data_IF_293588227778
#
_entry.id   IF_293588227778
#
_cell.length_a   1.000
_cell.length_b   1.000
_cell.length_c   1.000
_cell.angle_alpha   90.00
_cell.angle_beta   90.00
_cell.angle_gamma   90.00
#
_symmetry.space_group_name_H-M   'P 1'
#
loop_
_entity.id
_entity.type
_entity.pdbx_description
1 polymer ?
#
# COMPACT_ATOMS: atom_id res chain seq x y z
N UNK A 1 -23.00 -5.88 -6.26
CA UNK A 1 -22.22 -5.30 -6.09
C UNK A 1 -22.61 -4.11 -4.93
N UNK A 2 -22.18 -3.98 -3.52
CA UNK A 2 -22.51 -3.11 -2.80
C UNK A 2 -21.26 -1.95 -2.47
N UNK A 3 -21.78 -0.69 -2.56
CA UNK A 3 -20.74 0.39 -1.78
C UNK A 3 -20.13 -0.08 -0.50
N UNK A 4 -19.07 0.31 -0.03
CA UNK A 4 -18.76 0.67 1.71
C UNK A 4 -18.19 1.83 2.06
N UNK A 5 -19.11 2.16 3.13
CA UNK A 5 -18.87 3.38 3.63
C UNK A 5 -18.50 2.97 5.33
N UNK A 6 -17.21 3.49 5.59
CA UNK A 6 -16.94 3.65 6.73
C UNK A 6 -16.93 5.40 7.41
N UNK A 7 -17.74 5.86 8.45
CA UNK A 7 -17.44 6.76 9.42
C UNK A 7 -17.28 7.03 10.29
N UNK A 8 -16.06 7.92 10.62
CA UNK A 8 -15.35 8.13 11.96
C UNK A 8 -15.10 6.73 13.15
N UNK A 9 -14.51 5.69 12.08
CA UNK A 9 -14.70 4.65 13.11
C UNK A 9 -13.22 4.63 13.78
N UNK A 10 -13.64 4.01 15.05
CA UNK A 10 -12.79 3.84 16.04
C UNK A 10 -12.63 2.31 16.72
N UNK A 11 -10.98 1.84 16.76
CA UNK A 11 -11.22 0.77 17.30
C UNK A 11 -10.29 1.01 18.81
N UNK A 12 -10.82 0.40 19.87
CA UNK A 12 -9.68 0.60 21.06
C UNK A 12 -9.81 -0.80 21.84
N UNK A 13 -8.83 -1.75 21.84
CA UNK A 13 -8.33 -2.60 22.95
C UNK A 13 -8.42 -2.40 24.38
N UNK A 14 -9.70 -3.07 24.99
CA UNK A 14 -9.36 -2.77 26.57
C UNK A 14 -8.07 -3.95 27.48
N UNK A 15 -7.21 -2.77 27.24
CA UNK A 15 -6.01 -3.75 28.42
C UNK A 15 -6.46 -4.31 29.84
N UNK A 16 -7.77 -4.92 29.92
CA UNK A 16 -7.94 -5.55 31.12
C UNK A 16 -6.79 -6.51 31.38
N UNK A 17 -5.99 -6.05 32.14
CA UNK A 17 -5.13 -6.85 32.52
C UNK A 17 -3.93 -7.52 32.66
N UNK A 18 -3.12 -6.90 31.85
CA UNK A 18 -2.21 -6.58 31.60
C UNK A 18 -0.86 -5.58 32.27
N UNK A 19 0.53 -5.90 32.63
CA UNK A 19 1.16 -4.95 33.16
C UNK A 19 1.30 -3.95 32.49
N UNK A 20 1.68 -2.62 32.87
CA UNK A 20 1.92 -1.31 31.76
C UNK A 20 3.15 -1.98 31.26
N UNK A 21 2.92 -2.28 30.32
CA UNK A 21 4.16 -2.31 28.92
C UNK A 21 4.00 -0.71 28.19
N UNK A 22 5.06 -0.07 28.40
CA UNK A 22 5.02 1.45 27.58
C UNK A 22 3.78 1.80 27.11
N UNK A 23 3.08 3.15 27.45
CA UNK A 23 2.43 3.70 27.21
C UNK A 23 2.28 3.89 25.55
N UNK A 24 1.51 3.49 24.87
CA UNK A 24 1.30 2.92 23.01
C UNK A 24 1.39 4.52 23.16
N UNK A 25 1.45 5.52 21.82
CA UNK A 25 1.48 6.85 21.41
C UNK A 25 0.10 7.00 21.03
N UNK A 26 -0.52 6.12 20.85
CA UNK A 26 -1.86 5.82 20.56
C UNK A 26 -2.65 4.94 20.91
N UNK A 27 -4.14 5.08 21.46
CA UNK A 27 -4.22 4.21 22.29
C UNK A 27 -5.08 3.28 21.39
N UNK A 28 -5.55 3.83 20.28
CA UNK A 28 -6.90 3.06 19.67
C UNK A 28 -5.97 2.63 18.29
N UNK A 29 -6.08 1.08 18.00
CA UNK A 29 -5.98 0.46 17.48
C UNK A 29 -6.68 1.31 15.21
N UNK A 30 -7.30 1.49 15.27
CA UNK A 30 -8.25 2.60 14.39
C UNK A 30 -8.67 3.73 15.09
N UNK A 31 -8.29 5.10 14.53
CA UNK A 31 -8.12 6.00 14.60
C UNK A 31 -9.04 7.56 13.97
N UNK A 32 -10.24 7.45 14.27
CA UNK A 32 -11.05 8.48 13.20
C UNK A 32 -11.11 8.14 12.03
N UNK A 33 -10.86 6.34 11.35
CA UNK A 33 -10.99 6.17 10.00
C UNK A 33 -12.13 6.57 9.38
N UNK A 34 -11.83 7.06 7.82
CA UNK A 34 -13.80 7.64 7.43
C UNK A 34 -12.84 7.04 5.99
N UNK A 35 -13.41 6.55 5.02
CA UNK A 35 -13.01 5.99 3.97
C UNK A 35 -14.42 5.43 3.58
N UNK A 36 -14.68 5.78 1.94
CA UNK A 36 -15.66 5.19 0.90
C UNK A 36 -15.06 4.57 -0.40
N UNK A 37 -15.68 3.20 -0.54
CA UNK A 37 -15.36 2.73 -1.96
C UNK A 37 -16.68 2.34 -2.72
N UNK A 38 -16.49 2.72 -3.73
CA UNK A 38 -17.80 3.14 -4.52
C UNK A 38 -18.51 1.26 -5.34
N UNK A 39 -19.13 1.30 -5.53
CA UNK A 39 -19.89 -0.09 -5.96
C UNK A 39 -18.60 -0.73 -7.56
N UNK A 40 -17.78 -1.66 -7.16
CA UNK A 40 -17.66 -2.43 -8.16
C UNK A 40 -15.63 -1.91 -7.79
N UNK A 41 -15.28 -0.98 -7.11
CA UNK A 41 -14.37 -0.50 -7.20
C UNK A 41 -12.94 -1.58 -6.16
N UNK A 42 -11.75 -1.46 -6.73
CA UNK A 42 -10.30 -2.45 -5.81
C UNK A 42 -9.94 -1.03 -4.80
N UNK A 43 -10.02 -1.40 -3.55
CA UNK A 43 -9.28 -0.58 -2.60
C UNK A 43 -8.45 -1.34 -1.96
N UNK A 44 -7.37 -0.96 -1.83
CA UNK A 44 -6.15 -1.73 -1.12
C UNK A 44 -6.40 -0.91 0.33
N UNK A 45 -5.87 -1.43 1.47
CA UNK A 45 -5.58 -1.03 2.55
C UNK A 45 -4.22 -0.95 2.72
N UNK A 46 -3.09 -0.13 2.87
CA UNK A 46 -1.93 -0.36 2.62
C UNK A 46 -1.05 0.20 4.14
N UNK A 47 0.23 0.00 4.56
CA UNK A 47 0.79 0.61 5.36
C UNK A 47 1.41 -0.54 6.42
N UNK A 48 2.49 0.40 7.31
CA UNK A 48 3.09 -0.59 8.14
C UNK A 48 2.64 -1.79 9.07
N UNK A 49 3.16 -2.97 9.85
CA UNK A 49 2.49 -3.77 10.37
C UNK A 49 2.17 -3.29 11.31
N UNK A 50 1.11 -3.69 12.47
CA UNK A 50 0.58 -2.94 13.09
C UNK A 50 -0.19 -1.77 13.24
N UNK A 51 -0.75 -1.22 11.66
CA UNK A 51 -1.07 0.01 11.54
C UNK A 51 -2.56 0.27 11.60
N UNK A 52 -3.39 -1.17 12.00
CA UNK A 52 -4.56 -0.92 11.92
C UNK A 52 -5.46 -1.44 10.48
N UNK A 53 -4.79 -2.09 9.72
CA UNK A 53 -5.25 -2.73 8.53
C UNK A 53 -6.11 -3.90 8.67
N UNK A 54 -5.71 -5.02 9.82
CA UNK A 54 -6.65 -6.41 9.70
C UNK A 54 -7.57 -5.88 10.75
N UNK A 55 -7.12 -5.43 11.42
CA UNK A 55 -8.44 -4.69 12.64
C UNK A 55 -9.33 -4.06 11.69
N UNK A 56 -8.93 -3.31 10.94
CA UNK A 56 -10.37 -2.32 10.37
C UNK A 56 -11.11 -3.57 9.07
N UNK A 57 -10.16 -4.93 8.69
CA UNK A 57 -11.24 -5.24 8.01
C UNK A 57 -11.88 -6.27 8.92
N UNK A 58 -11.19 -6.41 9.94
CA UNK A 58 -11.93 -7.65 11.15
C UNK A 58 -13.38 -7.04 11.34
N UNK A 59 -13.30 -5.51 11.36
CA UNK A 59 -14.48 -4.53 11.75
C UNK A 59 -15.58 -5.11 10.54
N UNK A 60 -14.98 -4.27 9.33
CA UNK A 60 -15.76 -4.88 8.02
C UNK A 60 -16.58 -6.00 8.25
N UNK A 61 -15.64 -6.86 8.45
CA UNK A 61 -16.29 -8.34 8.29
C UNK A 61 -17.00 -8.65 9.57
N UNK A 62 -17.27 -8.08 10.73
CA UNK A 62 -18.31 -8.22 11.83
C UNK A 62 -17.53 -9.35 12.71
N UNK A 63 -16.34 -9.50 12.43
CA UNK A 63 -15.39 -10.49 13.19
C UNK A 63 -14.48 -9.46 14.53
N UNK A 64 -14.69 -8.14 14.36
CA UNK A 64 -14.12 -7.34 15.60
C UNK A 64 -15.22 -6.38 15.89
N UNK A 65 -15.45 -6.43 16.92
CA UNK A 65 -16.70 -5.01 17.69
C UNK A 65 -15.74 -3.65 17.20
N UNK A 66 -16.73 -2.99 16.60
CA UNK A 66 -16.83 -1.39 16.46
C UNK A 66 -16.42 -0.96 18.33
N UNK A 67 -15.73 0.16 18.18
CA UNK A 67 -15.85 0.99 20.04
C UNK A 67 -16.65 1.83 19.39
N UNK A 68 -16.23 2.95 18.18
CA UNK A 68 -17.33 3.93 17.54
C UNK A 68 -17.29 4.51 16.05
N UNK A 69 -18.34 4.56 15.49
CA UNK A 69 -18.24 5.24 14.08
C UNK A 69 -19.48 3.93 13.58
N UNK A 70 -19.81 4.13 12.35
CA UNK A 70 -20.14 3.06 11.26
C UNK A 70 -19.62 2.59 10.24
N UNK A 71 -20.21 1.60 9.61
CA UNK A 71 -20.05 0.95 8.63
C UNK A 71 -21.41 0.39 7.75
N UNK A 72 -21.41 0.54 6.51
CA UNK A 72 -22.17 0.62 5.87
C UNK A 72 -22.05 -0.04 4.45
N UNK A 73 -22.66 -1.18 4.69
CA UNK A 73 -22.56 -2.32 3.32
C UNK A 73 -23.62 -2.06 2.09
N UNK A 74 -23.35 -1.00 1.25
CA UNK A 74 -24.85 -0.60 0.20
C UNK A 74 -25.53 0.28 1.10
N UNK A 75 -26.55 0.15 1.45
CA UNK A 75 -27.22 1.25 2.36
C UNK A 75 -27.45 0.55 3.72
N UNK A 76 -27.54 -0.50 3.58
CA UNK A 76 -27.41 -0.94 5.45
C UNK A 76 -26.36 -1.09 6.59
N UNK A 77 -26.29 -0.25 7.26
CA UNK A 77 -25.60 0.11 8.56
C UNK A 77 -25.64 -1.86 9.15
N UNK A 78 -24.20 -2.17 9.24
CA UNK A 78 -24.17 -2.87 9.38
C UNK A 78 -23.03 -3.43 10.99
N UNK A 79 -22.54 -2.02 11.90
CA UNK A 79 -22.21 -2.62 13.10
C UNK A 79 -22.37 -3.92 13.82
N UNK A 80 -24.08 -3.84 13.62
CA UNK A 80 -24.60 -4.86 14.87
C UNK A 80 -25.10 -6.72 13.73
N UNK A 81 -24.82 -6.06 12.56
CA UNK A 81 -25.47 -7.76 11.77
C UNK A 81 -24.06 -8.34 12.09
N UNK A 82 -24.59 -9.36 12.00
CA UNK A 82 -23.57 -11.37 12.39
C UNK A 82 -22.56 -11.41 11.19
N UNK A 83 -21.64 -11.71 11.07
CA UNK A 83 -20.77 -11.72 9.89
C UNK A 83 -21.39 -12.88 8.72
N UNK A 84 -22.23 -13.82 9.51
CA UNK A 84 -22.88 -14.90 8.53
C UNK A 84 -24.03 -13.95 7.60
N UNK A 85 -24.20 -12.52 8.15
CA UNK A 85 -25.56 -12.60 7.53
C UNK A 85 -25.01 -10.86 6.51
N UNK A 86 -23.67 -10.25 6.51
CA UNK A 86 -23.21 -9.17 6.21
C UNK A 86 -22.76 -9.85 4.33
N UNK A 87 -23.20 -10.57 3.66
CA UNK A 87 -23.33 -10.67 2.65
C UNK A 87 -21.75 -10.58 2.05
N UNK A 88 -20.61 -10.66 2.14
CA UNK A 88 -18.99 -11.00 2.35
C UNK A 88 -18.54 -11.87 1.94
N UNK A 89 -17.38 -11.65 1.33
CA UNK A 89 -16.78 -12.83 1.15
C UNK A 89 -15.13 -12.59 1.85
N UNK A 90 -14.58 -13.64 2.76
CA UNK A 90 -13.54 -13.16 3.65
C UNK A 90 -12.70 -14.40 3.16
N UNK A 91 -10.95 -13.97 2.48
CA UNK A 91 -9.56 -14.48 2.14
C UNK A 91 -9.08 -14.73 2.82
N UNK A 92 -8.79 -15.19 4.04
CA UNK A 92 -8.06 -15.17 4.70
C UNK A 92 -5.90 -15.19 4.99
N UNK A 93 -5.45 -14.61 5.30
CA UNK A 93 -3.88 -15.07 5.21
C UNK A 93 -3.45 -16.39 5.41
N UNK A 94 -3.80 -17.09 6.07
CA UNK A 94 -3.37 -18.04 6.76
C UNK A 94 -4.57 -19.19 6.18
N UNK A 95 -4.66 -18.84 4.36
CA UNK A 95 -5.61 -19.91 3.81
C UNK A 95 -7.22 -20.52 4.40
N UNK A 96 -6.77 -20.47 5.53
CA UNK A 96 -8.09 -20.78 6.64
C UNK A 96 -9.05 -22.15 6.19
N UNK A 97 -7.99 -22.99 5.44
CA UNK A 97 -8.85 -24.77 4.80
C UNK A 97 -9.10 -25.34 5.69
N UNK A 98 -10.27 -25.81 5.66
CA UNK A 98 -10.39 -27.35 6.63
C UNK A 98 -9.95 -28.44 5.98
N UNK A 99 -8.98 -29.14 7.00
CA UNK A 99 -8.06 -29.91 7.04
C UNK A 99 -8.60 -31.08 6.28
N UNK A 100 -9.87 -31.64 7.03
CA UNK A 100 -10.29 -32.91 6.85
C UNK A 100 -11.33 -32.82 5.69
N UNK A 101 -11.36 -31.99 5.17
CA UNK A 101 -12.14 -31.47 3.59
C UNK A 101 -11.66 -31.77 2.41
N UNK A 102 -11.94 -32.23 1.31
CA UNK A 102 -11.38 -32.11 -0.09
C UNK A 102 -11.54 -30.67 -0.22
N UNK A 103 -11.44 -30.03 -1.59
CA UNK A 103 -11.28 -28.75 -2.11
C UNK A 103 -12.53 -28.31 -2.57
N UNK A 104 -13.01 -29.53 -3.53
CA UNK A 104 -14.93 -29.36 -3.22
C UNK A 104 -15.16 -28.89 -2.14
N UNK A 105 -15.26 -29.57 -0.55
CA UNK A 105 -16.09 -30.19 0.32
C UNK A 105 -15.86 -28.55 0.62
N UNK A 106 -14.70 -27.92 1.00
CA UNK A 106 -14.23 -26.88 1.10
C UNK A 106 -14.58 -25.59 0.67
N UNK A 107 -14.89 -24.92 -0.94
CA UNK A 107 -15.70 -24.64 -1.57
C UNK A 107 -16.84 -24.76 -1.50
N UNK A 108 -17.94 -26.05 -1.54
CA UNK A 108 -19.23 -26.36 -0.88
C UNK A 108 -19.41 -25.72 0.22
N UNK A 109 -18.86 -25.49 1.51
CA UNK A 109 -18.86 -26.03 2.39
C UNK A 109 -20.26 -24.71 3.18
N UNK A 110 -19.84 -23.57 2.68
CA UNK A 110 -20.64 -22.63 3.14
C UNK A 110 -21.93 -22.72 2.28
N UNK A 111 -22.15 -23.01 1.37
CA UNK A 111 -23.54 -23.33 0.85
C UNK A 111 -24.10 -24.44 1.22
N UNK A 112 -23.03 -25.11 1.68
CA UNK A 112 -24.27 -26.71 2.68
C UNK A 112 -24.87 -26.12 3.56
N UNK A 113 -24.19 -25.22 4.54
CA UNK A 113 -24.53 -24.66 5.89
C UNK A 113 -25.53 -23.66 5.53
N UNK A 114 -26.04 -23.25 4.18
CA UNK A 114 -27.46 -22.38 3.49
C UNK A 114 -28.57 -23.17 3.31
N UNK A 115 -28.22 -24.70 3.28
CA UNK A 115 -28.85 -25.75 2.54
C UNK A 115 -29.35 -25.37 1.42
N UNK A 116 -28.42 -25.24 0.67
CA UNK A 116 -28.41 -25.08 -1.16
C UNK A 116 -28.62 -26.11 -1.46
N UNK A 117 -29.41 -25.99 -2.49
CA UNK A 117 -29.91 -27.27 -3.03
C UNK A 117 -28.62 -27.92 -4.13
N UNK A 118 -28.46 -29.47 -3.69
CA UNK A 118 -27.25 -29.77 -4.46
C UNK A 118 -26.50 -30.25 -5.65
N UNK A 119 -27.55 -30.00 -6.51
CA UNK A 119 -27.50 -29.63 -8.17
C UNK A 119 -26.66 -27.85 -7.88
N UNK A 120 -27.25 -27.27 -7.58
CA UNK A 120 -26.81 -25.83 -7.50
C UNK A 120 -25.80 -25.54 -6.88
N UNK A 121 -25.34 -26.26 -5.82
CA UNK A 121 -23.82 -26.13 -5.37
C UNK A 121 -23.08 -27.06 -5.91
N UNK A 122 -23.73 -28.12 -6.46
CA UNK A 122 -22.23 -28.48 -7.89
C UNK A 122 -22.16 -28.06 -8.69
N UNK A 123 -22.89 -27.12 -9.17
CA UNK A 123 -23.11 -26.27 -10.53
C UNK A 123 -22.22 -24.86 -10.26
N UNK A 124 -22.18 -24.49 -9.00
CA UNK A 124 -21.33 -23.20 -8.40
C UNK A 124 -19.66 -23.49 -8.30
N UNK A 125 -19.63 -24.84 -7.88
CA UNK A 125 -18.40 -25.54 -7.01
C UNK A 125 -17.26 -25.54 -8.55
N UNK A 126 -18.28 -26.21 -9.56
CA UNK A 126 -17.69 -26.26 -10.47
C UNK A 126 -17.22 -24.81 -11.37
N UNK A 127 -17.65 -24.12 -11.44
CA UNK A 127 -17.98 -22.85 -12.23
C UNK A 127 -16.77 -22.15 -11.55
N UNK A 128 -16.62 -21.94 -10.25
CA UNK A 128 -15.74 -21.09 -9.30
C UNK A 128 -14.25 -21.99 -9.49
N UNK A 129 -14.58 -23.62 -9.02
CA UNK A 129 -12.89 -24.13 -9.70
C UNK A 129 -12.60 -24.06 -11.20
N UNK A 130 -13.44 -23.94 -12.02
CA UNK A 130 -12.72 -23.45 -13.52
C UNK A 130 -12.52 -22.01 -13.56
N UNK A 131 -13.00 -21.58 -12.93
CA UNK A 131 -12.38 -19.41 -12.55
C UNK A 131 -10.93 -19.65 -12.04
N UNK A 132 -11.01 -20.25 -10.57
CA UNK A 132 -10.00 -20.48 -10.27
C UNK A 132 -9.10 -21.69 -10.73
N UNK A 133 -8.69 -22.24 -11.98
CA UNK A 133 -8.09 -22.90 -12.50
C UNK A 133 -7.45 -24.51 -11.13
N UNK A 134 -8.84 -24.51 -10.48
CA UNK A 134 -8.48 -25.44 -9.36
C UNK A 134 -9.06 -26.98 -10.32
N UNK A 135 -10.15 -27.34 -11.00
CA UNK A 135 -10.84 -28.41 -11.46
C UNK A 135 -10.14 -29.46 -11.12
N UNK A 136 -8.82 -29.82 -11.59
CA UNK A 136 -8.13 -31.06 -11.22
C UNK A 136 -7.85 -31.23 -9.96
N UNK A 137 -8.16 -30.49 -8.99
CA UNK A 137 -7.64 -30.72 -7.48
C UNK A 137 -8.75 -30.62 -6.74
N UNK A 138 -10.26 -30.59 -7.27
CA UNK A 138 -11.27 -30.97 -6.60
C UNK A 138 -11.51 -31.81 -5.63
N UNK A 139 -11.29 -33.14 -5.67
CA UNK A 139 -11.01 -34.20 -4.66
C UNK A 139 -9.31 -34.76 -3.86
N UNK A 140 -8.66 -33.65 -3.83
CA UNK A 140 -7.60 -33.35 -3.14
C UNK A 140 -7.79 -32.99 -2.00
N UNK A 141 -6.93 -33.06 -0.88
CA UNK A 141 -6.48 -33.03 -0.01
C UNK A 141 -5.82 -31.14 0.40
N UNK A 142 -5.98 -30.33 0.97
CA UNK A 142 -5.44 -29.83 1.59
C UNK A 142 -4.22 -29.61 1.76
N UNK A 143 -3.75 -30.67 2.42
CA UNK A 143 -1.92 -30.84 2.76
C UNK A 143 -1.83 -31.14 1.56
N UNK A 144 -2.34 -31.80 0.38
CA UNK A 144 -1.66 -31.99 -0.82
C UNK A 144 -1.42 -31.13 -1.70
N UNK A 145 -1.74 -30.04 -1.23
CA UNK A 145 -1.80 -28.55 -2.30
C UNK A 145 -0.37 -27.65 -1.85
N UNK A 146 -0.05 -26.96 -3.35
CA UNK A 146 1.19 -25.73 -2.84
C UNK A 146 0.29 -24.93 -2.41
N UNK A 147 1.35 -23.85 -1.82
CA UNK A 147 0.66 -22.34 -1.68
C UNK A 147 -0.07 -21.68 -2.17
N UNK A 148 -0.24 -21.68 -3.64
CA UNK A 148 -0.46 -20.60 -4.25
C UNK A 148 -1.84 -21.31 -4.89
N UNK A 149 -1.95 -23.13 -4.83
CA UNK A 149 -3.58 -24.17 -4.73
C UNK A 149 -4.21 -23.72 -3.91
N UNK A 150 -3.26 -23.80 -2.52
CA UNK A 150 -4.16 -23.52 -1.35
C UNK A 150 -5.15 -21.74 -1.34
N UNK A 151 -4.51 -20.75 -1.39
CA UNK A 151 -4.58 -19.76 -1.99
C UNK A 151 -5.60 -19.14 -3.27
N UNK A 152 -5.63 -20.10 -4.11
CA UNK A 152 -6.76 -20.28 -5.30
C UNK A 152 -7.90 -20.82 -4.46
N UNK A 153 -7.88 -21.59 -3.77
CA UNK A 153 -8.89 -22.14 -2.75
C UNK A 153 -9.45 -21.47 -2.08
N UNK A 154 -8.67 -21.21 -1.33
CA UNK A 154 -9.18 -19.75 -0.25
C UNK A 154 -9.87 -18.76 -0.75
N UNK A 155 -9.65 -18.25 -1.88
CA UNK A 155 -10.13 -17.17 -2.66
C UNK A 155 -11.73 -17.94 -3.53
N UNK A 156 -11.70 -18.92 -3.89
CA UNK A 156 -12.63 -20.08 -4.59
C UNK A 156 -13.57 -19.42 -3.46
N UNK A 157 -13.67 -20.24 -2.20
CA UNK A 157 -14.07 -19.90 -0.59
C UNK A 157 -15.27 -18.91 -0.19
N UNK A 158 -14.53 -18.05 -1.01
CA UNK A 158 -15.22 -16.44 -0.57
C UNK A 158 -15.74 -15.95 -1.57
N UNK A 159 -15.70 -16.65 -2.63
CA UNK A 159 -16.59 -15.61 -3.86
C UNK A 159 -17.59 -16.66 -4.06
N UNK A 160 -17.75 -18.34 -3.80
CA UNK A 160 -18.51 -18.92 -4.48
C UNK A 160 -19.70 -18.80 -4.04
N UNK A 161 -19.74 -17.85 -3.04
CA UNK A 161 -21.22 -17.07 -2.36
C UNK A 161 -21.79 -16.19 -2.58
N UNK A 162 -21.09 -15.60 -3.89
CA UNK A 162 -21.35 -14.29 -4.90
C UNK A 162 -21.78 -12.85 -3.83
N UNK A 163 -20.52 -12.80 -3.53
CA UNK A 163 -20.85 -11.78 -1.95
C UNK A 163 -21.05 -10.23 -3.11
N UNK A 164 -21.51 -9.74 -1.87
CA UNK A 164 -21.15 -8.16 -2.51
C UNK A 164 -20.21 -6.99 -2.09
N UNK A 165 -19.39 -8.06 -1.50
CA UNK A 165 -17.81 -7.32 -0.63
C UNK A 165 -17.03 -8.54 -0.29
N UNK A 166 -15.90 -8.30 -1.33
CA UNK A 166 -15.09 -9.53 -1.46
C UNK A 166 -13.53 -8.85 0.07
N UNK A 167 -13.38 -9.32 1.03
CA UNK A 167 -12.13 -8.83 1.82
C UNK A 167 -11.57 -9.83 1.51
N UNK A 168 -9.83 -9.15 1.46
CA UNK A 168 -8.73 -10.29 1.13
C UNK A 168 -7.86 -9.77 2.29
N UNK A 169 -7.50 -10.41 3.30
CA UNK A 169 -6.16 -10.07 4.17
C UNK A 169 -5.28 -11.25 3.71
N UNK A 170 -4.17 -9.62 3.72
CA UNK A 170 -2.43 -10.12 3.06
C UNK A 170 -2.74 -11.81 2.59
N UNK A 171 -3.38 -11.43 1.41
CA UNK A 171 -3.16 -12.99 0.85
C UNK A 171 -2.13 -13.44 -0.07
N UNK A 172 -1.48 -12.91 -0.36
CA UNK A 172 -0.25 -12.88 -0.95
C UNK A 172 1.40 -13.28 -0.03
N UNK A 173 1.21 -13.01 1.10
CA UNK A 173 2.27 -13.38 2.14
C UNK A 173 3.20 -14.39 2.30
N UNK A 174 2.53 -15.55 2.34
CA UNK A 174 2.94 -17.10 2.35
C UNK A 174 3.15 -17.54 1.02
N UNK A 175 3.49 -16.60 -0.06
CA UNK A 175 4.08 -16.96 -1.64
C UNK A 175 5.54 -16.52 -1.59
N UNK A 176 5.96 -17.27 -2.61
CA UNK A 176 7.76 -17.17 -3.16
C UNK A 176 7.00 -15.67 -4.62
N UNK A 177 8.43 -14.87 -4.79
CA UNK A 177 8.15 -13.77 -5.51
C UNK A 177 7.83 -14.17 -6.77
N UNK A 178 7.74 -15.42 -7.63
CA UNK A 178 7.59 -15.80 -9.07
C UNK A 178 5.70 -16.20 -8.82
N UNK A 179 5.57 -16.75 -7.79
CA UNK A 179 4.37 -17.15 -7.50
C UNK A 179 3.27 -15.70 -6.77
N UNK A 180 4.10 -14.99 -6.27
CA UNK A 180 3.27 -13.59 -6.01
C UNK A 180 3.10 -12.74 -7.18
N UNK A 181 3.91 -12.43 -8.40
CA UNK A 181 3.26 -12.02 -8.80
C UNK A 181 2.54 -12.35 -10.28
N UNK A 182 2.74 -13.78 -10.35
CA UNK A 182 1.61 -14.59 -11.17
C UNK A 182 0.24 -14.22 -10.38
N UNK A 183 0.00 -14.54 -8.83
CA UNK A 183 -1.00 -14.37 -8.19
C UNK A 183 -1.79 -12.88 -8.01
N UNK A 184 -1.23 -12.27 -8.32
CA UNK A 184 -1.31 -10.45 -8.42
C UNK A 184 -2.08 -10.48 -9.84
N UNK A 185 -1.78 -10.87 -11.04
CA UNK A 185 -2.38 -10.69 -12.09
C UNK A 185 -3.89 -11.56 -12.00
N UNK A 186 -3.95 -12.83 -11.72
CA UNK A 186 -5.22 -13.68 -11.29
C UNK A 186 -5.49 -13.19 -10.27
N UNK A 187 -5.65 -12.49 -9.31
CA UNK A 187 -6.51 -11.48 -8.59
C UNK A 187 -7.01 -10.45 -9.41
N UNK A 188 -6.19 -9.92 -9.81
CA UNK A 188 -6.81 -8.55 -10.61
C UNK A 188 -8.02 -8.49 -11.86
N UNK A 189 -7.76 -9.92 -12.45
CA UNK A 189 -8.58 -10.79 -13.72
C UNK A 189 -9.77 -10.86 -12.82
N UNK A 190 -9.85 -11.53 -11.92
CA UNK A 190 -11.34 -12.08 -11.41
C UNK A 190 -11.61 -11.12 -10.67
N UNK A 191 -11.13 -9.95 -10.09
CA UNK A 191 -11.54 -8.97 -10.20
C UNK A 191 -12.39 -8.49 -11.40
N UNK A 192 -12.02 -7.86 -11.91
CA UNK A 192 -12.91 -7.25 -13.19
C UNK A 192 -13.76 -8.83 -13.72
N UNK A 193 -13.50 -10.20 -13.72
CA UNK A 193 -14.64 -11.19 -14.15
C UNK A 193 -15.64 -11.33 -13.12
N UNK A 194 -15.85 -11.06 -11.61
CA UNK A 194 -16.78 -11.39 -10.55
C UNK A 194 -17.30 -9.83 -10.10
N UNK A 195 -17.13 -8.80 -10.92
CA UNK A 195 -17.92 -7.43 -10.44
C UNK A 195 -18.53 -7.42 -9.19
N UNK A 196 -17.57 -7.09 -8.17
CA UNK A 196 -17.45 -7.15 -6.76
C UNK A 196 -16.51 -5.65 -6.28
N UNK A 197 -16.96 -5.53 -5.23
CA UNK A 197 -16.27 -4.66 -5.27
C UNK A 197 -15.32 -4.83 -3.63
N UNK A 198 -13.89 -4.86 -3.78
CA UNK A 198 -12.58 -5.18 -3.11
C UNK A 198 -12.03 -4.22 -2.40
N UNK A 199 -11.93 -4.75 -0.88
CA UNK A 199 -11.11 -4.92 0.17
C UNK A 199 -10.14 -5.48 0.22
N UNK A 200 -8.71 -5.18 0.33
CA UNK A 200 -7.37 -5.36 0.13
C UNK A 200 -6.33 -5.16 0.77
N UNK A 201 -5.80 -6.15 2.24
CA UNK A 201 -4.81 -5.92 3.09
C UNK A 201 -3.56 -6.00 2.52
N UNK A 202 -2.77 -5.25 2.80
CA UNK A 202 -1.47 -5.84 2.37
C UNK A 202 -0.44 -4.69 3.08
N UNK A 203 1.09 -4.82 3.16
CA UNK A 203 2.07 -4.45 3.57
C UNK A 203 3.00 -4.09 2.31
N UNK A 204 2.58 -4.48 1.22
CA UNK A 204 3.59 -5.41 0.28
C UNK A 204 3.15 -3.46 -1.19
N UNK A 205 3.78 -2.79 -0.96
CA UNK A 205 3.24 -1.69 -1.85
C UNK A 205 3.01 -1.88 -3.03
N UNK A 206 3.72 -2.91 -4.38
CA UNK A 206 3.88 -3.18 -5.45
C UNK A 206 2.21 -3.99 -5.39
N UNK A 207 2.22 -4.81 -4.63
CA UNK A 207 1.07 -5.63 -5.02
C UNK A 207 -0.32 -4.59 -4.33
N UNK A 208 -0.56 -3.19 -3.54
CA UNK A 208 -1.59 -2.00 -3.89
C UNK A 208 -1.26 -1.49 -4.99
N UNK A 209 0.01 -1.03 -5.45
CA UNK A 209 -0.13 -0.18 -6.72
C UNK A 209 -0.55 -0.82 -7.91
N UNK A 210 -0.29 -2.13 -7.71
CA UNK A 210 -0.87 -2.90 -9.09
C UNK A 210 -2.04 -3.52 -9.02
N UNK A 211 -2.81 -3.91 -8.01
CA UNK A 211 -3.92 -4.01 -7.94
C UNK A 211 -5.48 -2.88 -7.51
N UNK A 212 -4.81 -2.18 -6.60
CA UNK A 212 -5.73 -1.32 -6.43
C UNK A 212 -6.22 0.29 -7.56
N UNK A 213 -7.43 0.41 -7.63
CA UNK A 213 -7.87 1.64 -8.18
C UNK A 213 -7.71 2.90 -7.26
N UNK A 214 -7.71 2.71 -5.72
CA UNK A 214 -7.22 3.47 -4.84
C UNK A 214 -6.66 2.76 -3.50
N UNK A 215 -5.61 3.44 -3.06
CA UNK A 215 -4.97 3.27 -1.99
C UNK A 215 -5.15 3.67 -0.25
N UNK A 216 -5.78 3.12 0.69
CA UNK A 216 -5.87 3.87 1.21
C UNK A 216 -4.54 3.68 2.43
N UNK A 217 -3.55 4.58 2.44
CA UNK A 217 -2.27 4.94 3.56
C UNK A 217 -2.76 4.99 4.58
N UNK A 218 -1.89 4.03 5.63
CA UNK A 218 -2.50 4.11 7.25
C UNK A 218 -1.48 3.93 7.80
N UNK A 219 -1.01 4.64 9.33
CA UNK A 219 -0.26 4.37 10.03
C UNK A 219 -0.52 4.95 11.18
N UNK A 220 -0.19 3.97 12.12
CA UNK A 220 -0.60 4.14 13.55
C UNK A 220 -2.28 4.02 14.06
N UNK A 221 -2.93 3.74 13.12
CA UNK A 221 -4.60 3.32 13.19
C UNK A 221 -5.23 5.15 12.46
N UNK A 222 -4.73 5.87 11.91
CA UNK A 222 -4.95 6.51 10.81
C UNK A 222 -4.81 6.50 9.69
N UNK A 223 -5.88 7.01 8.79
CA UNK A 223 -5.36 7.36 7.67
C UNK A 223 -4.88 8.58 7.33
N UNK A 224 -3.81 8.49 6.44
CA UNK A 224 -2.77 9.47 6.04
C UNK A 224 -2.83 10.16 5.12
N UNK A 225 -3.56 9.06 3.56
CA UNK A 225 -3.81 9.35 2.69
C UNK A 225 -4.65 9.12 2.30
N UNK A 226 -5.64 8.93 1.53
CA UNK A 226 -6.68 7.67 0.08
C UNK A 226 -6.80 8.78 -1.12
N UNK A 227 -5.96 7.73 -2.40
CA UNK A 227 -6.60 8.22 -3.74
C UNK A 227 -5.55 7.40 -4.76
N UNK A 228 -5.90 7.43 -5.72
CA UNK A 228 -5.22 6.32 -6.90
C UNK A 228 -3.99 6.50 -6.51
N UNK A 229 -3.50 5.30 -7.40
CA UNK A 229 -1.59 4.94 -7.50
C UNK A 229 -0.93 6.28 -7.50
N UNK A 230 -1.37 6.81 -8.83
CA UNK A 230 -0.57 8.56 -8.87
C UNK A 230 -0.93 9.06 -8.27
N UNK A 231 -2.09 9.17 -7.77
CA UNK A 231 -1.86 10.77 -6.80
C UNK A 231 -1.28 10.58 -5.18
N UNK A 232 -0.77 9.05 -4.66
CA UNK A 232 -0.15 8.90 -3.78
C UNK A 232 1.35 9.34 -3.77
N UNK A 233 1.77 8.07 -5.01
CA UNK A 233 2.74 8.56 -5.70
C UNK A 233 3.75 9.89 -5.65
N UNK A 234 3.05 10.51 -6.70
CA UNK A 234 2.84 11.93 -7.27
C UNK A 234 2.78 13.52 -6.20
N UNK A 235 2.10 12.97 -5.69
CA UNK A 235 1.43 14.17 -4.88
C UNK A 235 1.32 13.81 -3.13
N UNK A 236 2.12 13.06 -2.57
CA UNK A 236 2.39 12.72 -1.34
C UNK A 236 1.50 13.65 -0.39
N UNK A 237 0.99 13.54 0.87
CA UNK A 237 0.41 14.64 1.67
C UNK A 237 1.25 14.76 2.78
N UNK A 238 2.03 13.78 3.18
CA UNK A 238 3.40 14.15 4.64
C UNK A 238 4.73 13.52 3.91
N UNK A 239 5.36 13.69 4.65
CA UNK A 239 6.43 12.73 4.71
C UNK A 239 6.84 11.29 4.90
N UNK A 240 5.82 10.87 5.65
CA UNK A 240 5.09 9.36 5.70
C UNK A 240 5.16 9.27 4.34
N UNK A 241 3.73 9.57 3.39
CA UNK A 241 3.50 8.64 2.33
C UNK A 241 4.85 8.71 1.79
N UNK A 242 4.88 10.40 1.30
CA UNK A 242 6.65 10.24 0.69
C UNK A 242 6.95 9.26 1.01
N UNK A 243 7.76 8.92 1.88
CA UNK A 243 8.81 7.60 2.42
C UNK A 243 8.24 6.55 2.36
N UNK A 244 6.84 6.07 2.39
CA UNK A 244 6.76 4.78 2.87
C UNK A 244 6.02 4.65 0.89
N UNK A 245 5.90 4.76 -0.02
CA UNK A 245 5.91 4.83 -0.91
C UNK A 245 6.87 5.12 -2.35
N UNK A 246 6.92 4.23 -2.99
CA UNK A 246 7.99 4.15 -4.31
C UNK A 246 9.51 3.33 -3.66
N UNK A 247 9.92 2.49 -4.36
CA UNK A 247 11.26 1.76 -4.00
C UNK A 247 12.24 2.21 -5.36
N UNK A 248 13.39 2.80 -4.63
CA UNK A 248 13.78 3.30 -3.60
C UNK A 248 12.74 4.16 -3.29
N UNK A 249 12.45 4.77 -1.95
CA UNK A 249 11.55 5.30 -1.12
C UNK A 249 12.01 6.98 -1.69
N UNK A 250 11.05 8.17 -1.25
CA UNK A 250 11.83 9.67 -2.00
C UNK A 250 12.79 9.81 -0.98
N UNK A 251 13.79 10.41 -1.61
CA UNK A 251 15.07 11.26 -1.11
C UNK A 251 14.48 12.08 -0.36
N UNK A 252 14.48 12.30 1.02
CA UNK A 252 13.76 13.67 2.17
C UNK A 252 15.29 14.36 2.79
N UNK A 253 15.57 15.53 2.22
CA UNK A 253 16.48 15.97 2.90
C UNK A 253 16.04 17.29 3.68
N UNK A 254 16.92 17.47 4.96
CA UNK A 254 16.78 19.15 5.71
C UNK A 254 17.99 19.75 4.92
N UNK A 255 17.41 20.78 4.44
CA UNK A 255 17.67 21.78 3.50
C UNK A 255 17.57 23.39 4.41
N UNK A 256 18.29 24.31 3.86
CA UNK A 256 18.39 25.73 3.96
C UNK A 256 18.39 26.42 2.99
N UNK A 257 16.90 27.35 2.95
CA UNK A 257 16.85 28.26 1.90
C UNK A 257 17.73 29.87 1.76
N UNK A 258 18.46 30.03 0.73
CA UNK A 258 19.38 30.66 0.59
C UNK A 258 18.47 31.66 -0.46
N UNK A 259 18.92 32.75 -0.64
CA UNK A 259 18.26 34.06 -1.86
C UNK A 259 19.67 34.39 -2.66
N UNK A 260 20.08 34.24 -3.57
CA UNK A 260 21.03 34.93 -4.07
C UNK A 260 20.61 35.11 -5.92
N UNK A 261 20.58 36.51 -5.75
CA UNK A 261 20.85 37.11 -7.39
C UNK A 261 19.31 37.42 -7.84
N UNK A 262 18.19 36.74 -6.86
CA UNK A 262 16.87 37.08 -6.94
C UNK A 262 16.28 35.71 -7.43
N UNK A 263 16.72 34.65 -7.09
CA UNK A 263 16.83 33.41 -6.97
C UNK A 263 16.57 33.05 -5.98
N UNK A 264 15.55 31.91 -5.34
CA UNK A 264 16.15 31.15 -3.91
C UNK A 264 16.89 29.38 -4.52
N UNK A 265 17.57 28.78 -3.40
CA UNK A 265 17.98 28.01 -3.47
C UNK A 265 18.29 27.18 -2.25
N UNK A 266 18.16 25.82 -2.66
CA UNK A 266 18.36 24.74 -1.54
C UNK A 266 19.89 24.63 -1.39
N UNK A 267 20.15 24.69 -0.04
CA UNK A 267 21.68 24.00 0.23
C UNK A 267 21.56 23.37 1.43
N UNK A 268 22.54 22.04 1.36
CA UNK A 268 22.93 21.01 2.66
C UNK A 268 24.15 21.80 3.39
N UNK A 269 24.00 21.21 4.38
CA UNK A 269 24.73 21.19 5.49
C UNK A 269 26.44 20.14 4.85
N UNK A 270 27.24 20.79 5.04
CA UNK A 270 28.40 20.11 4.34
C UNK A 270 28.53 19.35 2.89
N UNK A 271 27.94 20.19 2.03
CA UNK A 271 27.85 20.29 0.70
C UNK A 271 27.89 21.20 -0.13
N UNK A 272 28.27 21.28 -1.66
CA UNK A 272 28.36 22.25 -2.22
C UNK A 272 27.57 22.65 -3.39
N UNK A 273 26.34 21.17 -3.11
CA UNK A 273 25.32 21.07 -3.98
C UNK A 273 24.07 22.42 -3.59
N UNK A 274 23.56 23.09 -4.53
CA UNK A 274 22.53 24.24 -5.04
C UNK A 274 21.46 23.68 -6.09
N UNK A 275 20.42 23.41 -5.21
CA UNK A 275 19.41 23.13 -5.98
C UNK A 275 18.31 24.14 -6.11
N UNK A 276 17.87 24.82 -7.17
CA UNK A 276 17.28 25.56 -7.20
C UNK A 276 15.69 25.68 -7.12
N UNK A 277 14.73 26.63 -5.84
CA UNK A 277 13.90 25.95 -5.82
C UNK A 277 12.52 26.47 -6.32
N UNK A 278 11.64 25.64 -7.25
CA UNK A 278 10.57 25.85 -7.94
C UNK A 278 9.94 27.11 -7.77
N UNK A 279 10.10 27.83 -8.77
CA UNK A 279 9.56 29.80 -8.59
C UNK A 279 7.50 29.35 -8.25
N UNK A 280 6.92 27.91 -7.84
CA UNK A 280 5.75 27.79 -7.56
C UNK A 280 5.85 28.03 -6.08
N UNK A 281 6.78 27.97 -5.16
CA UNK A 281 6.91 27.94 -3.82
C UNK A 281 7.38 29.08 -3.59
N UNK A 282 8.03 30.25 -4.40
CA UNK A 282 8.84 31.64 -4.20
C UNK A 282 7.67 32.24 -2.85
N UNK A 283 6.45 32.40 -2.90
CA UNK A 283 5.60 32.75 -1.72
C UNK A 283 5.54 32.04 -0.33
N UNK A 284 6.15 31.01 -0.66
CA UNK A 284 6.32 29.98 0.77
C UNK A 284 7.43 30.03 1.42
N UNK A 285 8.75 30.38 0.61
CA UNK A 285 9.69 30.15 0.93
C UNK A 285 10.63 31.74 1.41
N UNK A 286 11.93 32.19 2.44
CA UNK A 286 12.61 33.01 2.55
C UNK A 286 13.80 32.63 2.65
N UNK A 287 14.57 33.63 3.01
CA UNK A 287 15.66 33.46 3.01
C UNK A 287 16.62 33.08 4.30
N UNK A 288 17.12 31.87 4.57
CA UNK A 288 17.13 31.26 5.57
C UNK A 288 16.14 30.34 6.00
N UNK A 289 15.03 30.18 5.47
CA UNK A 289 14.16 29.08 5.78
C UNK A 289 14.51 27.72 5.72
N UNK A 290 14.27 26.92 6.65
CA UNK A 290 14.75 25.12 7.30
C UNK A 290 13.33 24.95 7.05
N UNK A 291 14.06 23.74 5.87
CA UNK A 291 12.55 22.79 5.23
C UNK A 291 13.19 21.49 4.92
N UNK A 292 12.21 20.42 4.69
CA UNK A 292 12.85 19.24 3.93
C UNK A 292 11.91 18.74 2.56
N UNK A 293 12.94 19.10 1.59
CA UNK A 293 12.87 18.78 0.32
C UNK A 293 13.10 17.49 -0.44
N UNK A 294 11.76 17.02 -0.47
CA UNK A 294 11.74 15.72 -1.32
C UNK A 294 11.82 15.47 -2.69
N UNK A 295 12.65 14.40 -2.98
CA UNK A 295 13.06 14.22 -4.88
C UNK A 295 12.90 12.67 -4.78
N UNK A 296 11.94 12.12 -5.87
CA UNK A 296 12.07 10.38 -6.43
C UNK A 296 13.01 10.05 -6.89
N UNK A 297 13.91 8.95 -6.83
CA UNK A 297 14.72 8.94 -7.19
C UNK A 297 15.08 8.86 -8.19
N UNK A 298 13.68 8.68 -8.90
CA UNK A 298 13.62 8.39 -10.72
C UNK A 298 13.87 10.25 -11.69
N UNK A 299 13.86 10.79 -10.30
CA UNK A 299 14.15 12.36 -10.82
C UNK A 299 15.22 13.25 -10.57
N UNK A 300 16.29 12.10 -10.19
CA UNK A 300 17.78 12.67 -10.01
C UNK A 300 18.77 11.94 -11.53
N UNK A 301 19.46 12.66 -11.45
CA UNK A 301 20.04 12.29 -12.85
C UNK A 301 21.84 12.69 -12.38
N UNK A 302 22.45 11.67 -13.54
CA UNK A 302 23.99 12.17 -13.45
C UNK A 302 24.24 13.05 -14.69
N UNK A 303 24.63 13.96 -14.30
CA UNK A 303 24.95 14.92 -15.38
C UNK A 303 26.14 14.33 -16.23
N UNK A 304 26.30 15.32 -17.37
CA UNK A 304 27.60 15.70 -18.14
C UNK A 304 28.47 16.07 -17.56
N UNK A 305 29.51 16.63 -18.51
CA UNK A 305 30.60 17.41 -18.32
C UNK A 305 30.33 19.04 -18.00
N UNK A 306 29.11 19.45 -19.33
CA UNK A 306 28.79 20.69 -19.15
C UNK A 306 27.60 21.14 -18.27
N UNK A 307 26.97 19.66 -17.68
CA UNK A 307 26.31 20.13 -16.36
C UNK A 307 26.68 21.22 -15.34
N UNK A 308 25.89 22.01 -14.63
CA UNK A 308 25.70 22.40 -13.73
C UNK A 308 25.61 21.91 -12.31
N UNK A 309 25.41 20.62 -12.27
CA UNK A 309 24.97 19.76 -11.10
C UNK A 309 26.55 19.94 -10.57
N UNK A 310 26.72 19.42 -8.69
CA UNK A 310 27.24 19.54 -7.90
C UNK A 310 27.90 18.21 -8.13
N UNK A 311 29.36 18.02 -8.12
CA UNK A 311 30.56 17.09 -7.83
C UNK A 311 29.92 15.88 -6.83
N UNK A 312 29.40 15.28 -6.42
CA UNK A 312 29.23 14.07 -5.55
C UNK A 312 29.86 12.57 -5.85
N UNK A 313 29.85 12.44 -4.72
CA UNK A 313 30.87 11.05 -4.12
C UNK A 313 30.05 9.95 -4.44
N UNK A 314 29.75 8.81 -5.17
CA UNK A 314 29.46 7.59 -5.08
C UNK A 314 29.68 6.79 -3.94
N UNK A 315 28.82 6.53 -3.03
CA UNK A 315 29.07 5.80 -1.97
C UNK A 315 28.46 3.81 -2.15
N UNK A 316 27.03 4.14 -3.37
CA UNK A 316 26.72 2.42 -3.16
C UNK A 316 26.56 2.48 -4.79
N UNK A 317 26.61 1.23 -5.68
CA UNK A 317 25.84 1.47 -6.98
C UNK A 317 25.49 -0.21 -7.13
N UNK A 318 24.08 -0.08 -7.35
CA UNK A 318 23.81 -1.84 -7.54
C UNK A 318 23.12 -1.79 -8.70
N UNK A 319 23.34 -2.86 -9.48
CA UNK A 319 22.80 -3.22 -10.76
C UNK A 319 21.83 -4.85 -10.97
N UNK A 320 20.41 -3.77 -10.95
CA UNK A 320 19.52 -4.76 -10.95
C UNK A 320 18.84 -5.75 -12.02
N UNK A 321 20.05 -5.27 -13.21
CA UNK A 321 19.83 -5.67 -14.62
C UNK A 321 18.97 -4.71 -15.47
N UNK A 322 17.69 -4.64 -14.84
CA UNK A 322 16.87 -3.79 -15.46
C UNK A 322 16.84 -2.00 -15.08
N UNK A 323 17.19 -2.34 -13.75
CA UNK A 323 17.76 -0.39 -13.43
C UNK A 323 18.77 -0.81 -12.99
N UNK A 324 19.68 0.54 -12.70
CA UNK A 324 20.58 1.05 -11.58
C UNK A 324 20.53 1.83 -10.47
N UNK A 325 21.28 1.62 -9.53
CA UNK A 325 20.95 2.20 -8.84
C UNK A 325 22.16 2.81 -8.08
N UNK A 326 22.39 4.36 -7.90
CA UNK A 326 23.53 5.51 -7.64
C UNK A 326 22.90 5.59 -6.31
N UNK A 327 23.94 5.41 -4.98
CA UNK A 327 23.70 6.16 -4.16
C UNK A 327 25.11 7.08 -4.29
N UNK A 328 24.38 8.61 -3.70
CA UNK A 328 25.57 9.38 -2.88
C UNK A 328 25.62 9.97 -2.21
N UNK A 329 26.68 10.99 -1.64
CA UNK A 329 26.60 11.60 -0.48
C UNK A 329 26.18 12.78 -0.96
N UNK A 330 25.42 13.51 0.03
CA UNK A 330 25.37 14.86 -0.38
C UNK A 330 25.58 15.27 1.57
N UNK A 331 26.41 15.75 1.89
CA UNK A 331 26.86 15.98 3.23
C UNK A 331 26.83 14.61 3.91
N UNK A 332 25.70 14.37 4.96
CA UNK A 332 25.66 13.07 6.01
C UNK A 332 24.53 12.74 5.43
N UNK A 333 23.66 12.97 4.17
CA UNK A 333 22.98 12.17 3.95
C UNK A 333 22.96 11.39 2.75
N UNK A 334 22.27 9.94 2.26
CA UNK A 334 22.53 9.22 1.42
C UNK A 334 21.48 9.28 0.73
N UNK A 335 21.47 9.96 -1.10
CA UNK A 335 20.89 10.22 -1.83
C UNK A 335 20.58 9.02 -3.31
N UNK A 336 19.79 8.46 -3.01
CA UNK A 336 19.31 7.15 -4.39
C UNK A 336 18.91 7.81 -5.54
N UNK A 337 19.72 7.41 -6.46
CA UNK A 337 18.92 7.52 -7.82
C UNK A 337 19.41 6.43 -8.76
N UNK A 338 18.07 6.58 -9.71
CA UNK A 338 17.99 5.64 -10.54
C UNK A 338 18.33 5.89 -11.79
N UNK A 339 18.99 5.08 -12.53
CA UNK A 339 19.58 5.19 -13.86
C UNK A 339 19.71 4.28 -14.75
N UNK A 340 19.03 4.43 -16.30
CA UNK A 340 19.12 3.42 -17.41
C UNK A 340 20.47 3.25 -17.92
N UNK A 341 21.53 4.07 -17.72
CA UNK A 341 22.85 4.55 -18.07
C UNK A 341 23.71 2.57 -18.40
N UNK A 342 24.15 2.49 -19.01
CA UNK A 342 25.21 0.83 -18.55
C UNK A 342 26.02 1.05 -17.96
N UNK A 343 26.64 2.53 -17.87
CA UNK A 343 28.12 3.30 -17.07
C UNK A 343 28.37 2.36 -15.83
N UNK A 344 29.27 1.80 -15.40
CA UNK A 344 29.43 0.81 -14.39
C UNK A 344 30.14 1.97 -13.33
N UNK A 345 29.35 2.32 -12.00
CA UNK A 345 30.20 3.32 -11.22
C UNK A 345 31.01 2.52 -9.93
N UNK A 346 31.93 3.21 -9.59
CA UNK A 346 32.44 2.65 -8.07
C UNK A 346 32.25 3.17 -6.98
N UNK A 347 32.77 2.49 -5.91
CA UNK A 347 32.94 3.26 -4.30
C UNK A 347 33.71 4.70 -5.10
N UNK A 348 33.40 5.97 -4.49
CA UNK A 348 34.29 6.69 -4.40
C UNK A 348 34.27 8.06 -6.09
N UNK A 349 34.11 6.77 -6.92
CA UNK A 349 33.81 8.07 -8.88
C UNK A 349 33.18 9.00 -7.96
N UNK A 350 33.20 10.48 -8.79
CA UNK A 350 32.89 11.23 -8.98
C UNK A 350 31.69 11.85 -9.82
N UNK A 351 30.57 12.10 -9.32
CA UNK A 351 29.38 12.63 -10.33
C UNK A 351 28.75 13.85 -10.16
N UNK A 352 28.25 14.34 -11.13
CA UNK A 352 27.58 15.39 -10.89
C UNK A 352 26.06 15.26 -10.99
N UNK A 353 25.65 15.45 -9.44
CA UNK A 353 24.38 15.61 -9.65
C UNK A 353 23.37 16.53 -9.84
N UNK A 354 22.59 15.73 -10.69
CA UNK A 354 21.49 17.06 -11.27
C UNK A 354 20.01 16.86 -10.63
N UNK A 355 19.18 17.22 -10.60
CA UNK A 355 17.75 17.23 -9.77
C UNK A 355 16.67 17.99 -10.93
N UNK A 356 15.73 17.09 -10.66
CA UNK A 356 14.21 17.88 -11.90
C UNK A 356 14.05 18.60 -10.86
N UNK A 357 13.80 20.01 -10.90
CA UNK A 357 13.55 20.82 -10.15
C UNK A 357 11.60 21.52 -9.80
N UNK A 358 11.02 20.87 -11.05
CA UNK A 358 9.91 20.71 -10.80
C UNK A 358 8.82 19.60 -10.41
N UNK A 359 9.87 18.75 -9.98
CA UNK A 359 9.22 17.05 -9.42
C UNK A 359 9.76 17.11 -8.03
N UNK A 360 10.05 18.34 -7.66
CA UNK A 360 10.52 18.53 -5.61
C UNK A 360 9.29 18.75 -4.89
N UNK A 361 9.75 18.28 -3.93
CA UNK A 361 8.25 18.56 -2.62
C UNK A 361 8.51 19.29 -1.53
N UNK A 362 8.29 20.03 -0.64
CA UNK A 362 8.58 20.87 0.20
C UNK A 362 7.46 19.77 1.70
N UNK A 363 8.61 19.73 2.52
CA UNK A 363 7.32 18.93 3.70
C UNK A 363 8.25 20.06 4.65
N UNK A 364 7.18 20.62 6.00
CA UNK A 364 7.43 20.82 7.13
C UNK A 364 8.67 20.48 7.79
N UNK A 365 9.42 20.89 8.75
CA UNK A 365 10.51 20.75 9.03
C UNK A 365 9.58 19.86 10.35
N UNK A 366 9.18 20.43 11.17
CA UNK A 366 8.52 20.06 12.65
C UNK A 366 7.26 18.88 12.23
N UNK A 367 6.40 19.09 11.54
CA UNK A 367 5.24 18.20 11.28
C UNK A 367 5.16 17.22 10.10
N UNK A 368 5.89 17.44 9.24
CA UNK A 368 6.23 16.46 8.10
C UNK A 368 5.19 16.77 6.95
N UNK A 369 4.40 18.07 7.18
CA UNK A 369 3.10 17.97 6.31
C UNK A 369 3.72 18.68 5.41
N UNK A 370 3.00 18.28 3.60
CA UNK A 370 3.33 18.62 2.88
C UNK A 370 3.22 20.19 2.31
N UNK A 371 4.01 21.16 2.15
CA UNK A 371 4.02 22.38 2.24
C UNK A 371 3.56 22.72 0.43
N UNK A 372 2.32 23.16 0.23
CA UNK A 372 1.98 23.29 -1.51
C UNK A 372 2.15 24.36 -2.00
N UNK A 373 2.42 24.28 -3.09
CA UNK A 373 2.69 25.89 -4.04
C UNK A 373 1.33 26.54 -3.49
N UNK A 374 1.40 27.90 -4.19
CA UNK A 374 0.22 28.71 -4.21
C UNK A 374 -0.17 28.00 -5.95
N UNK A 375 -1.22 27.81 -5.91
CA UNK A 375 -1.72 27.38 -7.40
C UNK A 375 -1.74 29.06 -8.29
#
# INVERSE_FOLDING_TARGET
>A
MAKLVIKNLYKRYDNAGKKKKKALLNPYAVDDLTLECTQGEFVALLGPSGCGKTTTLRMIAGLEDITHGDIFIGDERVNNVPPKDRRIGLAFEDYALYPPLTVRENIAYNLRAKRVEKSEINRRVNEIAKLMNVESLLDAMPVKLSGGQKQRVNIARAIVRRPELLLMDEPLSHLDGKMRQAMRTEIKRLHNEIECTSVYVTHDQLEAMSLADRIAIMDLGKLQQFGTAMEVYDNPVNEFVAAFIGEPPMNILQTRVIKHEGDFYFTFTRSNLRILVPRRYYAKVHDGFEVKMGVRPMDLYVGNADSKGAPERVAVFENLGDERRIGVRVGDDLVMLITADEKRYRHGDVIKLEVNEQKTHLFDLETGDRIYAQG
#
